data_IF_373617832119
#
_entry.id   IF_373617832119
#
_cell.length_a   1.000
_cell.length_b   1.000
_cell.length_c   1.000
_cell.angle_alpha   90.00
_cell.angle_beta   90.00
_cell.angle_gamma   90.00
#
_symmetry.space_group_name_H-M   'P 1'
#
loop_
_entity.id
_entity.type
_entity.pdbx_description
1 polymer ?
#
# COMPACT_ATOMS: atom_id res chain seq x y z
N UNK A 1 17.89 -25.45 28.04
CA UNK A 1 16.84 -26.48 27.65
C UNK A 1 15.28 -27.04 28.29
N UNK A 2 14.45 -26.53 27.27
CA UNK A 2 13.34 -26.72 28.29
C UNK A 2 12.50 -28.22 28.19
N UNK A 3 12.29 -28.60 29.36
CA UNK A 3 11.80 -29.97 29.64
C UNK A 3 10.09 -29.55 28.93
N UNK A 4 9.70 -29.42 27.78
CA UNK A 4 8.84 -29.72 27.59
C UNK A 4 7.97 -31.09 27.99
N UNK A 5 7.48 -30.83 29.21
CA UNK A 5 6.48 -32.16 29.93
C UNK A 5 5.52 -32.03 28.90
N UNK A 6 5.10 -33.61 28.20
CA UNK A 6 3.99 -33.47 27.26
C UNK A 6 2.44 -33.41 27.88
N UNK A 7 1.94 -32.54 27.15
CA UNK A 7 0.51 -32.02 28.21
C UNK A 7 -0.06 -34.11 28.76
N UNK A 8 -0.07 -34.48 27.55
CA UNK A 8 0.03 -36.26 28.56
C UNK A 8 0.24 -36.24 29.83
N UNK A 9 2.14 -36.17 30.11
CA UNK A 9 2.57 -36.59 31.32
C UNK A 9 1.57 -35.92 32.13
N UNK A 10 1.36 -34.77 32.05
CA UNK A 10 0.44 -34.15 33.34
C UNK A 10 -1.53 -34.49 33.27
N UNK A 11 -1.44 -35.07 32.33
CA UNK A 11 -3.02 -36.35 33.02
C UNK A 11 -2.93 -37.27 33.18
N UNK A 12 -1.65 -37.90 32.88
CA UNK A 12 -1.20 -39.78 33.66
C UNK A 12 -1.28 -39.16 35.40
N UNK A 13 -0.05 -37.87 35.55
CA UNK A 13 0.15 -37.49 36.60
C UNK A 13 -1.54 -37.50 37.32
N UNK A 14 -2.24 -36.27 36.86
CA UNK A 14 -3.42 -36.69 37.22
C UNK A 14 -4.80 -37.85 37.43
N UNK A 15 -4.47 -38.74 36.60
CA UNK A 15 -5.27 -39.73 36.64
C UNK A 15 -4.78 -40.86 37.41
N UNK A 16 -3.09 -40.90 37.95
CA UNK A 16 -2.51 -41.74 39.06
C UNK A 16 -2.97 -41.02 40.18
N UNK A 17 -2.77 -40.19 40.45
CA UNK A 17 -3.07 -39.19 41.70
C UNK A 17 -4.54 -39.23 42.11
N UNK A 18 -5.65 -39.53 40.94
CA UNK A 18 -7.08 -39.69 41.13
C UNK A 18 -7.25 -41.22 41.56
N UNK A 19 -6.69 -42.21 40.87
CA UNK A 19 -6.73 -43.51 41.15
C UNK A 19 -6.23 -44.06 42.56
N UNK A 20 -4.82 -43.43 43.14
CA UNK A 20 -4.05 -43.42 44.23
C UNK A 20 -5.03 -42.86 45.48
N UNK A 21 -5.92 -41.98 45.49
CA UNK A 21 -6.97 -41.25 46.21
C UNK A 21 -8.27 -42.70 46.34
N UNK A 22 -8.38 -43.20 45.20
CA UNK A 22 -10.08 -43.95 45.06
C UNK A 22 -9.07 -45.56 45.67
N UNK A 23 -8.34 -45.52 45.57
CA UNK A 23 -7.56 -46.87 46.24
C UNK A 23 -7.66 -46.78 47.98
N UNK A 24 -7.39 -45.65 48.59
CA UNK A 24 -7.12 -45.43 49.54
C UNK A 24 -8.66 -45.70 50.34
N UNK A 25 -9.68 -45.48 49.76
CA UNK A 25 -10.92 -45.62 50.10
C UNK A 25 -11.36 -46.89 49.85
N UNK A 26 -10.77 -48.09 49.55
CA UNK A 26 -11.21 -49.53 49.17
C UNK A 26 -10.99 -50.16 50.55
N UNK A 27 -11.17 -51.42 50.91
CA UNK A 27 -11.26 -52.32 51.65
C UNK A 27 -9.42 -52.89 50.97
N UNK A 28 -8.71 -53.85 52.10
CA UNK A 28 -7.68 -54.81 51.70
C UNK A 28 -8.30 -56.76 50.99
N UNK A 29 -9.54 -56.23 51.05
CA UNK A 29 -10.29 -57.71 50.24
C UNK A 29 -10.49 -57.11 48.80
N UNK A 30 -11.19 -55.68 48.66
CA UNK A 30 -10.66 -55.14 47.24
C UNK A 30 -9.80 -55.11 46.71
N UNK A 31 -8.63 -54.56 47.71
CA UNK A 31 -7.22 -54.10 46.86
C UNK A 31 -6.60 -55.34 46.65
N UNK A 32 -6.69 -56.81 47.41
CA UNK A 32 -6.22 -57.70 46.93
C UNK A 32 -6.83 -58.79 45.41
N UNK A 33 -8.24 -58.49 45.56
CA UNK A 33 -8.90 -58.95 44.22
C UNK A 33 -8.76 -57.70 42.96
N UNK A 34 -7.97 -56.52 43.01
CA UNK A 34 -7.63 -55.87 41.73
C UNK A 34 -6.21 -55.93 41.59
N UNK A 35 -5.21 -56.59 42.35
CA UNK A 35 -3.82 -56.99 42.40
C UNK A 35 -3.88 -58.12 41.49
N UNK A 36 -5.22 -59.03 42.04
CA UNK A 36 -4.90 -60.60 41.36
C UNK A 36 -5.91 -61.12 40.09
N UNK A 37 -6.42 -59.81 39.66
CA UNK A 37 -7.51 -59.25 38.23
C UNK A 37 -6.68 -58.58 37.67
N UNK A 38 -6.08 -58.25 36.29
CA UNK A 38 -5.48 -57.46 35.72
C UNK A 38 -6.86 -56.85 34.81
N UNK A 39 -7.91 -57.69 34.94
CA UNK A 39 -9.60 -56.98 33.78
C UNK A 39 -10.29 -56.09 35.22
N UNK A 40 -10.07 -56.66 36.46
CA UNK A 40 -10.63 -55.93 37.17
C UNK A 40 -10.06 -54.64 37.46
N UNK A 41 -8.41 -54.27 37.73
CA UNK A 41 -7.85 -53.26 37.29
C UNK A 41 -7.84 -51.95 36.15
N UNK A 42 -8.24 -53.29 35.03
CA UNK A 42 -8.73 -52.36 33.78
C UNK A 42 -9.55 -51.37 33.65
N UNK A 43 -10.70 -52.53 34.47
CA UNK A 43 -12.12 -52.00 34.51
C UNK A 43 -12.50 -50.66 35.41
N UNK A 44 -11.44 -50.66 36.52
CA UNK A 44 -10.96 -49.49 37.44
C UNK A 44 -10.57 -48.46 37.00
N UNK A 45 -9.51 -48.64 36.06
CA UNK A 45 -8.66 -47.53 35.25
C UNK A 45 -9.49 -47.08 34.18
N UNK A 46 -10.20 -47.73 32.97
CA UNK A 46 -11.81 -47.17 32.42
C UNK A 46 -12.35 -46.24 33.00
N UNK A 47 -12.75 -46.31 34.58
CA UNK A 47 -13.85 -45.79 35.33
C UNK A 47 -13.31 -44.74 35.93
N UNK A 48 -11.94 -44.37 35.71
CA UNK A 48 -11.70 -42.97 36.26
C UNK A 48 -12.03 -42.10 35.23
N UNK A 49 -12.07 -40.79 35.53
CA UNK A 49 -13.46 -39.31 35.19
C UNK A 49 -12.29 -39.16 33.99
N UNK A 50 -10.77 -39.10 33.72
CA UNK A 50 -9.66 -38.52 32.99
C UNK A 50 -9.99 -39.57 31.91
N UNK A 51 -10.46 -40.70 31.54
CA UNK A 51 -10.36 -41.15 30.66
C UNK A 51 -11.46 -41.59 30.24
N UNK A 52 -12.23 -41.61 30.53
CA UNK A 52 -13.70 -41.72 30.45
C UNK A 52 -14.39 -40.50 29.18
N UNK A 53 -13.64 -39.26 29.66
CA UNK A 53 -13.67 -38.35 29.20
C UNK A 53 -13.08 -37.75 27.75
N UNK A 54 -11.32 -38.43 28.17
CA UNK A 54 -10.84 -38.51 26.51
C UNK A 54 -11.71 -38.91 25.36
N UNK A 55 -12.48 -39.63 25.14
CA UNK A 55 -12.98 -39.78 23.70
C UNK A 55 -13.97 -38.54 23.10
N UNK A 56 -14.66 -38.72 24.72
CA UNK A 56 -15.67 -36.84 24.16
C UNK A 56 -14.86 -35.43 24.08
N UNK A 57 -13.55 -35.58 24.47
CA UNK A 57 -12.74 -34.60 24.37
C UNK A 57 -11.91 -34.15 23.12
N UNK A 58 -11.69 -35.53 22.89
CA UNK A 58 -10.98 -35.97 21.28
C UNK A 58 -12.29 -35.52 19.91
N UNK A 59 -13.58 -35.99 20.53
CA UNK A 59 -14.23 -35.61 19.27
C UNK A 59 -14.92 -34.32 19.33
N UNK A 60 -14.93 -33.58 20.25
CA UNK A 60 -15.27 -32.44 20.49
C UNK A 60 -13.79 -31.35 19.78
N UNK A 61 -13.30 -31.94 20.03
CA UNK A 61 -11.85 -31.42 19.14
C UNK A 61 -11.84 -31.52 17.85
N UNK A 62 -12.14 -32.65 17.32
CA UNK A 62 -11.86 -32.80 16.06
C UNK A 62 -13.33 -32.31 15.33
N UNK A 63 -14.44 -32.38 16.13
CA UNK A 63 -15.36 -31.04 15.23
C UNK A 63 -15.16 -30.12 14.94
N UNK A 64 -14.29 -29.43 16.25
CA UNK A 64 -13.91 -27.65 16.11
C UNK A 64 -13.09 -27.43 15.16
N UNK A 65 -11.79 -28.53 14.95
CA UNK A 65 -11.21 -28.38 13.85
C UNK A 65 -11.54 -28.92 12.74
N UNK A 66 -12.68 -29.56 12.21
CA UNK A 66 -13.34 -29.72 11.29
C UNK A 66 -13.63 -28.34 10.46
N UNK A 67 -14.66 -27.77 11.29
CA UNK A 67 -15.15 -26.72 11.54
C UNK A 67 -14.51 -25.08 11.10
N UNK A 68 -13.14 -25.61 11.81
CA UNK A 68 -12.69 -24.50 11.07
C UNK A 68 -11.81 -24.54 9.94
N UNK A 69 -11.58 -25.77 9.62
CA UNK A 69 -11.26 -26.28 8.34
C UNK A 69 -11.86 -25.80 7.14
N UNK A 70 -13.53 -26.24 7.48
CA UNK A 70 -14.67 -25.93 6.84
C UNK A 70 -14.36 -24.18 6.47
N UNK A 71 -14.45 -23.78 7.52
CA UNK A 71 -14.94 -22.02 7.49
C UNK A 71 -13.86 -21.42 6.87
N UNK A 72 -12.40 -22.26 7.09
CA UNK A 72 -11.15 -21.32 6.43
C UNK A 72 -11.07 -22.04 4.89
N UNK A 73 -11.95 -23.19 4.23
CA UNK A 73 -11.89 -23.14 2.91
C UNK A 73 -13.15 -22.41 2.08
N UNK A 74 -14.55 -22.15 2.59
CA UNK A 74 -15.25 -21.52 2.75
C UNK A 74 -15.19 -20.00 2.32
N UNK A 75 -13.87 -19.47 3.00
CA UNK A 75 -13.33 -17.98 2.90
C UNK A 75 -12.11 -17.71 1.58
N UNK A 76 -11.63 -18.93 1.24
CA UNK A 76 -10.65 -19.26 0.07
C UNK A 76 -11.12 -18.30 -0.90
N UNK A 77 -12.41 -19.02 -1.57
CA UNK A 77 -12.77 -18.16 -2.97
C UNK A 77 -12.98 -16.49 -2.42
N UNK A 78 -13.28 -15.81 -1.68
CA UNK A 78 -13.66 -14.75 -1.65
C UNK A 78 -12.12 -13.75 -1.62
N UNK A 79 -11.39 -14.75 -0.73
CA UNK A 79 -10.31 -13.79 -0.57
C UNK A 79 -8.92 -14.16 -2.05
N UNK A 80 -9.10 -14.99 -2.86
CA UNK A 80 -8.51 -15.05 -4.08
C UNK A 80 -9.45 -14.35 -4.76
N UNK A 81 -10.61 -14.64 -4.99
CA UNK A 81 -11.58 -13.08 -5.75
C UNK A 81 -11.23 -11.79 -5.62
N UNK A 82 -10.80 -11.25 -4.34
CA UNK A 82 -10.05 -9.91 -4.05
C UNK A 82 -9.11 -9.34 -4.45
N UNK A 83 -8.35 -10.79 -3.98
CA UNK A 83 -6.52 -10.49 -4.53
C UNK A 83 -6.62 -10.24 -5.93
N UNK A 84 -7.64 -11.02 -6.93
CA UNK A 84 -7.54 -11.02 -8.44
C UNK A 84 -7.56 -9.43 -8.84
N UNK A 85 -9.23 -9.18 -8.03
CA UNK A 85 -9.60 -8.02 -8.75
C UNK A 85 -8.49 -6.58 -8.02
N UNK A 86 -7.72 -6.78 -7.17
CA UNK A 86 -6.64 -5.94 -6.81
C UNK A 86 -5.19 -6.15 -7.45
N UNK A 87 -5.42 -7.14 -7.84
CA UNK A 87 -3.73 -7.45 -9.26
C UNK A 87 -4.38 -6.61 -10.27
N UNK A 88 -5.80 -6.83 -10.55
CA UNK A 88 -6.23 -6.25 -12.04
C UNK A 88 -6.44 -4.63 -11.66
N UNK A 89 -6.54 -4.21 -10.91
CA UNK A 89 -6.88 -2.71 -10.51
C UNK A 89 -5.51 -2.24 -10.64
N UNK A 90 -4.40 -2.85 -9.61
CA UNK A 90 -3.16 -2.38 -9.89
C UNK A 90 -2.38 -2.27 -11.51
N UNK A 91 -2.71 -3.19 -12.56
CA UNK A 91 -2.63 -3.47 -13.70
C UNK A 91 -3.29 -2.28 -14.34
N UNK A 92 -4.22 -1.98 -14.39
CA UNK A 92 -4.93 -0.66 -14.89
C UNK A 92 -4.33 0.76 -14.09
N UNK A 93 -3.76 0.68 -12.81
CA UNK A 93 -3.11 1.86 -12.44
C UNK A 93 -2.12 2.25 -12.78
N UNK A 94 -1.23 0.94 -13.22
CA UNK A 94 -0.10 0.84 -14.36
C UNK A 94 -0.45 1.37 -15.50
N UNK A 95 -0.50 1.02 -16.07
CA UNK A 95 -1.23 1.51 -17.08
C UNK A 95 -1.39 2.70 -17.26
N UNK A 96 -2.49 3.25 -16.65
CA UNK A 96 -2.65 4.65 -16.03
C UNK A 96 -1.41 5.97 -16.61
N UNK A 97 -0.62 5.45 -14.83
CA UNK A 97 0.42 6.07 -14.74
C UNK A 97 1.27 6.10 -15.91
N UNK A 98 1.83 4.95 -16.89
CA UNK A 98 2.71 4.97 -17.82
C UNK A 98 1.90 6.12 -18.90
N UNK A 99 0.23 6.16 -19.11
CA UNK A 99 -0.11 7.29 -20.16
C UNK A 99 0.14 8.07 -19.50
N UNK A 100 -0.30 8.65 -17.98
CA UNK A 100 -0.01 10.04 -17.52
C UNK A 100 1.17 10.55 -17.84
N UNK A 101 2.54 9.31 -17.57
CA UNK A 101 3.66 10.06 -18.09
C UNK A 101 4.25 10.31 -19.18
N UNK A 102 3.55 9.39 -19.96
CA UNK A 102 3.91 9.85 -21.51
C UNK A 102 3.88 11.02 -22.03
N UNK A 103 2.15 11.38 -21.97
CA UNK A 103 1.71 12.98 -22.09
C UNK A 103 1.91 13.60 -20.84
N UNK A 104 2.67 13.32 -20.00
CA UNK A 104 3.61 14.53 -19.32
C UNK A 104 4.68 14.96 -20.24
N UNK A 105 5.57 14.20 -20.03
CA UNK A 105 6.82 14.40 -21.25
C UNK A 105 6.69 14.87 -22.47
N UNK A 106 5.14 14.44 -23.10
CA UNK A 106 5.25 15.42 -24.24
C UNK A 106 4.84 16.71 -24.20
N UNK A 107 3.72 16.91 -23.27
CA UNK A 107 3.69 18.45 -22.53
C UNK A 107 4.75 18.85 -22.54
N UNK A 108 5.75 18.36 -21.24
CA UNK A 108 7.15 19.36 -21.12
C UNK A 108 7.88 19.32 -22.15
N UNK A 109 7.71 18.61 -23.30
CA UNK A 109 8.54 19.03 -24.94
C UNK A 109 7.83 20.03 -25.84
N UNK A 110 6.70 19.86 -25.59
CA UNK A 110 5.95 21.16 -26.38
C UNK A 110 6.15 22.69 -25.14
N UNK A 111 5.98 22.64 -23.92
CA UNK A 111 6.20 23.68 -23.24
C UNK A 111 7.53 24.13 -23.29
N UNK A 112 8.34 23.37 -22.95
CA UNK A 112 9.84 23.56 -23.48
C UNK A 112 10.32 24.77 -24.67
N UNK A 113 9.76 24.27 -25.54
CA UNK A 113 10.26 24.47 -26.87
C UNK A 113 9.41 25.72 -27.16
N UNK A 114 8.08 26.01 -26.49
CA UNK A 114 7.45 27.05 -26.54
C UNK A 114 7.10 27.82 -25.61
N UNK A 115 8.18 27.75 -24.59
CA UNK A 115 7.83 28.66 -23.50
C UNK A 115 8.19 30.02 -23.98
N UNK A 116 7.53 31.04 -23.24
CA UNK A 116 7.69 32.53 -23.12
C UNK A 116 9.01 33.13 -22.99
N UNK A 117 9.93 32.39 -22.68
CA UNK A 117 11.12 33.05 -22.88
C UNK A 117 12.09 32.64 -23.96
N UNK A 118 11.93 31.50 -24.38
CA UNK A 118 12.59 30.52 -25.50
C UNK A 118 11.89 31.45 -26.73
N UNK A 119 10.88 32.15 -26.98
CA UNK A 119 9.77 32.75 -28.10
C UNK A 119 10.50 34.19 -27.53
N UNK A 120 10.85 34.95 -26.39
CA UNK A 120 11.10 36.47 -26.31
C UNK A 120 12.81 35.90 -26.99
N UNK A 121 13.71 35.13 -26.85
CA UNK A 121 14.87 35.26 -27.20
C UNK A 121 14.98 35.33 -28.58
N UNK A 122 14.33 34.38 -29.07
CA UNK A 122 14.08 33.66 -30.39
C UNK A 122 13.74 35.49 -31.62
N UNK A 123 12.92 35.85 -30.37
CA UNK A 123 12.44 37.43 -31.55
C UNK A 123 13.42 38.56 -30.86
N UNK A 124 14.33 38.74 -30.05
CA UNK A 124 14.97 39.37 -29.99
C UNK A 124 16.58 39.36 -30.79
N UNK A 125 16.68 37.74 -31.17
CA UNK A 125 17.92 37.54 -32.21
C UNK A 125 17.38 38.31 -33.85
N UNK A 126 15.68 38.00 -34.40
CA UNK A 126 15.15 38.11 -35.10
C UNK A 126 14.90 39.63 -34.89
N UNK A 127 14.78 40.53 -34.25
CA UNK A 127 15.29 42.20 -34.02
C UNK A 127 16.43 42.28 -34.57
N UNK A 128 17.48 41.59 -34.10
CA UNK A 128 18.69 41.99 -34.08
C UNK A 128 18.92 41.76 -35.67
N UNK A 129 19.03 40.68 -36.34
CA UNK A 129 18.95 40.14 -37.37
C UNK A 129 18.13 41.31 -38.60
N UNK A 130 17.35 42.16 -38.49
CA UNK A 130 16.66 42.84 -38.97
C UNK A 130 17.22 44.46 -38.74
N UNK A 131 18.04 44.13 -37.85
CA UNK A 131 18.55 46.09 -37.71
C UNK A 131 19.95 45.66 -38.18
N UNK A 132 20.76 44.66 -38.32
CA UNK A 132 21.95 44.22 -39.18
C UNK A 132 21.37 44.27 -40.60
N UNK A 133 20.45 44.36 -41.31
CA UNK A 133 19.76 43.96 -42.58
C UNK A 133 19.66 45.81 -42.72
N UNK A 134 18.98 46.39 -41.56
CA UNK A 134 19.44 47.82 -41.90
C UNK A 134 20.43 48.41 -42.33
N UNK A 135 21.65 48.01 -41.68
CA UNK A 135 22.77 48.43 -41.29
C UNK A 135 23.47 48.28 -42.76
N UNK A 136 23.29 46.73 -42.92
CA UNK A 136 23.18 46.72 -44.69
C UNK A 136 23.26 47.56 -45.38
N UNK A 137 21.89 47.76 -45.40
CA UNK A 137 20.90 48.69 -46.28
C UNK A 137 21.41 49.90 -46.50
N UNK A 138 21.85 50.84 -45.05
CA UNK A 138 22.74 52.07 -44.78
C UNK A 138 24.28 51.92 -45.56
N UNK A 139 24.73 50.81 -45.47
CA UNK A 139 26.20 50.50 -46.15
C UNK A 139 25.74 50.99 -47.45
N UNK A 140 24.99 50.28 -48.08
CA UNK A 140 25.21 49.48 -49.47
C UNK A 140 24.62 51.43 -50.25
N UNK A 141 23.90 52.14 -49.26
CA UNK A 141 23.33 53.63 -49.91
C UNK A 141 24.98 54.40 -49.66
N UNK A 142 25.37 54.05 -48.26
CA UNK A 142 27.29 54.97 -48.37
C UNK A 142 27.66 54.42 -49.54
N UNK A 143 28.31 53.47 -49.88
CA UNK A 143 28.85 53.31 -51.20
C UNK A 143 28.05 53.47 -52.34
N UNK A 144 27.04 54.09 -52.60
CA UNK A 144 26.42 54.68 -53.56
C UNK A 144 25.62 53.92 -54.93
N UNK A 145 25.55 52.29 -53.91
CA UNK A 145 25.07 51.40 -54.94
C UNK A 145 23.62 51.26 -54.95
N UNK A 146 22.79 52.15 -54.24
CA UNK A 146 21.68 52.03 -54.12
C UNK A 146 20.80 53.67 -54.18
N UNK A 147 20.06 54.43 -55.06
CA UNK A 147 19.51 55.41 -54.95
C UNK A 147 18.54 55.91 -53.56
N UNK A 148 18.50 57.00 -53.24
CA UNK A 148 17.92 57.57 -52.06
C UNK A 148 16.84 57.35 -52.11
N UNK A 149 16.14 57.50 -53.10
CA UNK A 149 14.40 56.72 -52.86
C UNK A 149 14.07 55.40 -52.35
N UNK A 150 14.86 54.47 -52.74
CA UNK A 150 14.82 53.08 -52.61
C UNK A 150 15.33 52.66 -51.35
N UNK A 151 16.99 53.83 -50.69
CA UNK A 151 17.26 53.41 -49.44
C UNK A 151 16.30 53.64 -48.12
N UNK A 152 15.39 55.00 -48.28
CA UNK A 152 14.94 55.42 -47.86
C UNK A 152 13.28 54.54 -47.20
N UNK A 153 12.73 53.95 -48.33
CA UNK A 153 11.81 53.15 -48.44
C UNK A 153 12.66 51.77 -47.48
N UNK A 154 13.27 51.03 -47.90
CA UNK A 154 13.93 49.65 -47.33
C UNK A 154 14.61 49.81 -45.92
N UNK A 155 15.12 50.75 -45.51
CA UNK A 155 15.49 51.23 -44.32
C UNK A 155 14.62 51.24 -43.79
N UNK A 156 13.54 52.00 -43.59
CA UNK A 156 12.19 52.57 -42.54
C UNK A 156 12.04 51.18 -42.80
N UNK A 157 11.77 50.31 -43.41
CA UNK A 157 10.68 49.21 -43.54
C UNK A 157 11.32 48.28 -42.13
N UNK A 158 12.41 47.84 -42.25
CA UNK A 158 13.63 46.93 -41.86
C UNK A 158 14.04 47.36 -40.67
N UNK A 159 14.08 49.04 -40.39
CA UNK A 159 14.23 49.43 -38.84
C UNK A 159 12.87 49.70 -38.06
N UNK A 160 11.83 49.95 -39.04
CA UNK A 160 10.35 49.30 -38.40
C UNK A 160 10.25 47.80 -38.24
N UNK A 161 10.71 47.28 -38.54
CA UNK A 161 10.25 45.69 -38.14
C UNK A 161 11.06 45.30 -37.15
N UNK A 162 12.42 46.01 -37.22
CA UNK A 162 13.39 45.62 -35.94
C UNK A 162 12.75 46.29 -34.82
N UNK A 163 12.51 47.34 -34.81
CA UNK A 163 11.95 47.99 -33.52
C UNK A 163 10.24 47.21 -33.08
N UNK A 164 9.71 46.83 -33.79
CA UNK A 164 8.72 46.63 -33.67
C UNK A 164 8.49 45.05 -32.58
N UNK A 165 9.80 43.99 -33.32
CA UNK A 165 9.93 42.91 -32.87
C UNK A 165 10.85 42.90 -31.73
N UNK A 166 11.41 44.01 -31.40
CA UNK A 166 12.25 44.49 -30.26
C UNK A 166 10.93 44.84 -29.33
N UNK A 167 10.40 46.04 -29.33
CA UNK A 167 8.60 46.40 -28.68
C UNK A 167 8.45 44.68 -27.69
N UNK A 168 8.22 43.97 -28.81
CA UNK A 168 7.16 42.76 -28.61
C UNK A 168 7.59 41.81 -27.75
N UNK A 169 8.88 41.90 -28.03
CA UNK A 169 10.14 41.10 -27.03
C UNK A 169 9.99 41.50 -25.84
N UNK A 170 10.57 42.71 -25.23
CA UNK A 170 10.24 43.29 -24.08
C UNK A 170 8.83 43.60 -23.37
N UNK A 171 7.97 43.38 -23.80
CA UNK A 171 6.24 43.64 -23.89
C UNK A 171 6.42 42.11 -23.24
N UNK A 172 6.52 40.75 -23.96
CA UNK A 172 6.51 39.54 -23.58
C UNK A 172 7.10 38.87 -22.01
N UNK A 173 8.74 39.85 -21.92
CA UNK A 173 9.58 39.84 -20.94
C UNK A 173 8.56 40.23 -19.38
N UNK A 174 8.20 41.85 -19.76
CA UNK A 174 7.69 42.23 -18.46
C UNK A 174 5.67 42.04 -18.48
N UNK A 175 5.50 40.75 -18.85
CA UNK A 175 4.07 39.89 -18.91
C UNK A 175 4.94 39.10 -18.07
N UNK A 176 5.87 38.63 -18.66
CA UNK A 176 6.66 36.67 -18.09
C UNK A 176 6.44 37.24 -16.17
N UNK A 177 7.25 38.50 -16.24
CA UNK A 177 7.82 39.44 -15.00
C UNK A 177 6.29 39.49 -13.95
N UNK A 178 5.55 39.73 -14.53
CA UNK A 178 4.27 40.32 -13.82
C UNK A 178 3.79 39.08 -13.09
N UNK A 179 3.12 37.92 -14.17
CA UNK A 179 2.67 36.26 -13.80
C UNK A 179 3.63 35.92 -12.66
N UNK A 180 5.07 36.26 -12.57
CA UNK A 180 5.86 35.33 -11.67
C UNK A 180 5.18 35.80 -10.44
N UNK A 181 4.94 37.52 -10.42
CA UNK A 181 4.67 38.27 -9.02
C UNK A 181 3.34 37.69 -9.05
N UNK A 182 2.30 37.59 -9.69
CA UNK A 182 0.58 36.88 -9.45
C UNK A 182 0.69 35.32 -8.40
N UNK A 183 1.90 34.81 -9.08
CA UNK A 183 1.59 33.28 -8.45
C UNK A 183 1.85 33.33 -7.11
N UNK A 184 3.00 34.06 -6.68
CA UNK A 184 3.29 34.28 -5.19
C UNK A 184 2.08 34.78 -4.22
N UNK A 185 1.24 34.94 -4.81
CA UNK A 185 -0.20 35.91 -4.39
C UNK A 185 -1.56 34.91 -4.23
N UNK A 186 -1.37 33.80 -5.17
CA UNK A 186 -2.57 32.71 -5.16
C UNK A 186 -2.31 32.20 -3.44
N UNK A 187 -3.58 32.19 -2.29
CA UNK A 187 -3.53 31.43 -1.64
C UNK A 187 -3.85 29.74 -2.34
N UNK A 188 -2.78 29.17 -1.30
CA UNK A 188 -2.60 27.74 -1.99
C UNK A 188 -3.81 26.84 -1.77
N UNK A 189 -3.59 26.63 -3.35
CA UNK A 189 -4.67 25.54 -3.44
C UNK A 189 -4.75 24.31 -2.31
N UNK A 190 -5.80 24.19 -1.40
CA UNK A 190 -5.71 23.10 -0.29
C UNK A 190 -5.16 21.76 -1.56
N UNK A 191 -4.23 20.87 -1.06
CA UNK A 191 -3.93 19.74 -1.30
C UNK A 191 -4.80 18.75 -1.17
N UNK A 192 -6.37 18.14 -1.63
CA UNK A 192 -6.83 16.84 -1.61
C UNK A 192 -5.75 16.20 -0.25
N UNK A 193 -6.50 16.14 0.54
CA UNK A 193 -6.71 15.90 1.87
C UNK A 193 -6.73 14.17 1.68
N UNK A 194 -5.73 13.13 2.10
CA UNK A 194 -6.04 12.24 1.88
C UNK A 194 -7.12 11.15 2.68
N UNK A 195 -7.96 10.77 1.82
CA UNK A 195 -9.18 9.65 2.12
C UNK A 195 -9.24 9.21 3.20
N UNK A 196 -9.78 9.42 3.93
CA UNK A 196 -10.01 8.18 5.24
C UNK A 196 -9.68 7.10 4.51
N UNK A 197 -8.20 5.82 4.91
CA UNK A 197 -7.92 4.74 4.26
C UNK A 197 -9.86 3.81 4.99
N UNK A 198 -10.07 2.59 3.79
CA UNK A 198 -11.05 2.22 3.59
C UNK A 198 -10.87 1.33 5.10
N UNK A 199 -11.86 1.52 6.09
CA UNK A 199 -12.03 0.30 7.39
C UNK A 199 -12.28 -1.06 6.99
N UNK A 200 -11.11 -1.64 7.04
CA UNK A 200 -11.41 -3.25 6.56
C UNK A 200 -12.72 -3.96 7.26
N UNK A 201 -13.74 -4.10 6.34
CA UNK A 201 -14.80 -4.85 7.05
C UNK A 201 -14.96 -6.30 7.71
N UNK A 202 -14.81 -5.74 8.84
CA UNK A 202 -14.60 -6.92 10.31
C UNK A 202 -16.03 -7.77 10.32
N UNK A 203 -16.08 -7.83 9.34
CA UNK A 203 -17.68 -9.00 9.14
C UNK A 203 -17.36 -10.28 8.89
N UNK A 204 -16.42 -11.20 9.57
CA UNK A 204 -16.21 -12.36 9.96
C UNK A 204 -16.09 -12.68 11.30
N UNK A 205 -17.12 -12.42 12.16
CA UNK A 205 -17.25 -13.00 13.45
C UNK A 205 -16.95 -14.82 13.27
N UNK A 206 -15.93 -15.13 13.71
CA UNK A 206 -15.90 -16.86 14.15
C UNK A 206 -16.85 -17.01 15.41
N UNK A 207 -17.32 -17.89 15.32
CA UNK A 207 -17.81 -18.86 16.49
C UNK A 207 -16.89 -18.49 17.45
N UNK A 208 -17.14 -18.35 18.70
CA UNK A 208 -17.08 -17.13 20.01
C UNK A 208 -17.00 -18.87 20.66
N UNK A 209 -16.30 -19.18 21.30
CA UNK A 209 -15.30 -20.48 21.35
C UNK A 209 -14.87 -19.75 23.35
N UNK A 210 -16.42 -20.54 24.59
CA UNK A 210 -16.19 -20.39 25.96
C UNK A 210 -15.38 -21.39 26.24
N UNK A 211 -13.79 -21.21 26.49
CA UNK A 211 -13.12 -22.31 27.30
C UNK A 211 -13.36 -23.83 27.46
N UNK A 212 -13.20 -24.62 27.27
CA UNK A 212 -12.77 -25.84 27.79
C UNK A 212 -11.35 -26.07 27.85
N UNK A 213 -10.64 -25.83 28.60
CA UNK A 213 -9.14 -26.37 29.12
C UNK A 213 -9.06 -27.47 28.74
N UNK A 214 -8.92 -28.42 27.33
CA UNK A 214 -7.80 -29.49 27.24
C UNK A 214 -5.85 -29.04 26.32
N UNK A 215 -5.77 -30.93 27.26
CA UNK A 215 -4.09 -30.68 26.77
C UNK A 215 -3.82 -29.60 25.70
N UNK A 216 -2.84 -28.53 26.26
CA UNK A 216 -2.17 -27.52 25.16
C UNK A 216 -1.26 -28.54 23.83
N UNK A 217 -1.33 -29.50 23.21
CA UNK A 217 -0.55 -29.90 22.27
C UNK A 217 -0.68 -28.96 20.59
N UNK A 218 -1.01 -28.15 20.26
CA UNK A 218 -0.88 -26.62 19.40
C UNK A 218 -1.09 -25.58 19.86
N UNK A 219 0.16 -25.62 21.02
CA UNK A 219 0.91 -24.33 21.10
C UNK A 219 1.25 -23.79 20.05
N UNK A 220 0.76 -23.58 18.85
CA UNK A 220 1.28 -22.53 17.68
C UNK A 220 0.22 -21.87 16.64
N UNK A 221 -1.14 -21.65 16.98
CA UNK A 221 -2.07 -20.58 16.38
C UNK A 221 -1.74 -19.67 16.92
N UNK A 222 -1.01 -18.39 16.65
CA UNK A 222 -1.43 -17.23 16.99
C UNK A 222 -2.70 -17.20 17.02
N UNK A 223 -3.25 -16.95 18.72
CA UNK A 223 -4.27 -16.51 19.22
C UNK A 223 -4.46 -14.79 18.50
N UNK A 224 -5.35 -14.50 17.79
CA UNK A 224 -5.65 -13.42 17.18
C UNK A 224 -6.27 -12.49 18.38
N UNK A 225 -5.78 -12.45 19.15
CA UNK A 225 -6.22 -11.35 20.24
C UNK A 225 -6.70 -9.97 19.48
N UNK A 226 -7.53 -9.42 19.72
CA UNK A 226 -7.83 -8.04 19.28
C UNK A 226 -6.74 -7.42 18.77
N UNK A 227 -6.83 -6.78 17.48
CA UNK A 227 -5.28 -6.49 17.41
C UNK A 227 -5.13 -5.20 18.08
N UNK A 228 -4.20 -4.74 19.04
CA UNK A 228 -3.49 -3.74 19.43
C UNK A 228 -3.94 -2.33 18.60
N UNK A 229 -4.35 -1.34 18.92
CA UNK A 229 -4.53 -0.25 18.67
C UNK A 229 -3.57 0.64 18.85
N UNK A 230 -2.49 0.54 18.44
CA UNK A 230 -1.02 1.74 18.70
C UNK A 230 -0.27 1.35 17.67
N UNK A 231 -0.28 2.66 16.89
CA UNK A 231 0.91 3.68 15.96
C UNK A 231 1.96 3.23 15.66
N UNK A 232 1.63 3.77 13.82
CA UNK A 232 2.77 3.58 13.12
C UNK A 232 3.81 4.23 13.37
N UNK A 233 5.03 4.09 12.47
CA UNK A 233 5.95 5.18 13.00
C UNK A 233 6.68 4.97 11.44
N UNK A 234 6.04 5.76 10.47
CA UNK A 234 6.37 6.15 8.92
C UNK A 234 5.26 7.13 8.47
N UNK A 235 5.63 8.00 9.60
CA UNK A 235 5.79 9.84 9.21
C UNK A 235 6.16 10.39 10.23
#
# INVERSE_FOLDING_TARGET
>A
MYSSQSPYESLVDLAVSSAMTNCKSMTTEQLSAMLDDDALLDSFIDSLPQIRSMPTDKESALASNKSLAEWNLAQQPRIEQAKAQTLTLLDQAQKLKTEVTALKEQLDNVSSSKTLDVTSNLMQVAAQEADDDAEAIMKQFQDGEIPADLFLKQFKEKKTLAHLRKIKSDRLVALLREQQYGTINQPSRAMPVPAPTPAYPTNNMMPTFTGSNFGSGYSNYPGFGNPPQSKHPFF
#
